data_IF_293163304089
#
_entry.id   IF_293163304089
#
_cell.length_a   1.000
_cell.length_b   1.000
_cell.length_c   1.000
_cell.angle_alpha   90.00
_cell.angle_beta   90.00
_cell.angle_gamma   90.00
#
_symmetry.space_group_name_H-M   'P 1'
#
loop_
_entity.id
_entity.type
_entity.pdbx_description
1 polymer ?
#
# COMPACT_ATOMS: atom_id res chain seq x y z
N UNK A 1 -0.24 -9.77 4.29
CA UNK A 1 -0.04 -8.63 3.89
C UNK A 1 0.49 -8.02 5.40
N UNK A 2 1.35 -7.19 5.23
CA UNK A 2 1.98 -6.43 6.23
C UNK A 2 1.66 -4.63 6.48
N UNK A 3 1.67 -4.28 7.24
CA UNK A 3 1.68 -3.04 7.74
C UNK A 3 2.51 -2.92 8.72
N UNK A 4 3.09 -1.54 8.33
CA UNK A 4 4.41 -1.70 8.84
C UNK A 4 4.26 0.16 9.40
N UNK A 5 5.16 0.68 10.28
CA UNK A 5 4.85 2.08 10.65
C UNK A 5 6.71 2.46 10.43
N UNK A 6 7.12 3.23 9.92
CA UNK A 6 8.71 3.50 9.74
C UNK A 6 8.74 4.39 11.06
N UNK A 7 9.88 3.92 11.94
CA UNK A 7 10.00 5.03 13.17
C UNK A 7 10.66 5.83 13.29
N UNK A 8 10.42 6.43 13.84
CA UNK A 8 11.47 7.64 14.14
C UNK A 8 11.81 8.75 12.94
N UNK A 9 10.59 8.83 12.62
CA UNK A 9 9.44 10.08 11.69
C UNK A 9 9.28 10.97 12.84
N UNK A 10 9.69 12.75 12.51
CA UNK A 10 9.79 14.25 13.13
C UNK A 10 8.19 14.38 12.19
N UNK A 11 8.53 14.66 11.10
CA UNK A 11 7.60 15.28 10.37
C UNK A 11 6.41 14.73 10.46
N UNK A 12 6.43 13.47 10.08
CA UNK A 12 5.26 12.71 9.08
C UNK A 12 5.01 11.15 9.78
N UNK A 13 3.88 10.91 10.08
CA UNK A 13 3.67 9.28 9.91
C UNK A 13 4.06 9.08 8.70
N UNK A 14 5.20 7.66 8.37
CA UNK A 14 5.61 6.99 7.15
C UNK A 14 4.57 5.55 7.24
N UNK A 15 3.62 5.10 6.55
CA UNK A 15 2.64 3.84 6.59
C UNK A 15 3.01 3.03 5.32
N UNK A 16 3.64 1.89 5.95
CA UNK A 16 3.70 0.86 4.21
C UNK A 16 2.79 -0.13 4.36
N UNK A 17 2.22 -0.47 3.04
CA UNK A 17 1.61 -1.41 2.79
C UNK A 17 2.32 -2.58 2.00
N UNK A 18 2.89 -3.79 2.67
CA UNK A 18 3.98 -4.79 1.62
C UNK A 18 2.34 -5.72 1.59
N UNK A 19 2.49 -6.57 -0.15
CA UNK A 19 1.89 -6.93 -0.39
C UNK A 19 2.90 -8.21 -1.12
N UNK A 20 2.85 -9.22 -0.83
CA UNK A 20 3.77 -10.14 -1.48
C UNK A 20 2.56 -11.06 -2.38
N UNK A 21 3.54 -11.65 -3.69
CA UNK A 21 2.56 -11.75 -4.89
C UNK A 21 3.25 -13.30 -6.11
N UNK A 22 2.43 -14.09 -5.88
CA UNK A 22 3.23 -15.35 -7.08
C UNK A 22 3.98 -14.81 -8.22
N UNK A 23 3.18 -13.99 -8.75
CA UNK A 23 3.43 -13.08 -9.81
C UNK A 23 3.46 -11.62 -10.10
N UNK A 24 4.27 -10.53 -11.07
CA UNK A 24 3.34 -9.57 -11.01
C UNK A 24 2.39 -9.26 -11.61
N UNK A 25 1.79 -10.06 -12.28
CA UNK A 25 0.58 -10.31 -12.99
C UNK A 25 -0.49 -10.61 -11.74
N UNK A 26 -0.33 -11.23 -10.93
CA UNK A 26 -1.59 -11.61 -9.63
C UNK A 26 -1.68 -10.23 -9.13
N UNK A 27 -0.61 -9.47 -8.64
CA UNK A 27 -0.93 -7.70 -8.61
C UNK A 27 -1.41 -6.61 -9.31
N UNK A 28 -0.71 -6.83 -10.69
CA UNK A 28 -1.68 -5.93 -11.54
C UNK A 28 -3.07 -6.11 -11.79
N UNK A 29 -3.74 -7.31 -12.04
CA UNK A 29 -5.16 -8.16 -11.94
C UNK A 29 -5.56 -7.34 -10.71
N UNK A 30 -4.99 -7.86 -9.43
CA UNK A 30 -5.62 -7.12 -8.08
C UNK A 30 -6.02 -5.68 -8.59
N UNK A 31 -4.85 -4.77 -8.22
CA UNK A 31 -5.44 -3.65 -8.77
C UNK A 31 -6.72 -2.98 -9.80
N UNK A 32 -7.01 -3.99 -10.60
CA UNK A 32 -8.16 -3.29 -11.47
C UNK A 32 -9.27 -4.24 -11.04
N UNK A 33 -9.12 -5.04 -10.03
CA UNK A 33 -10.48 -5.90 -9.60
C UNK A 33 -11.41 -4.75 -8.93
N UNK A 34 -12.65 -5.45 -8.91
CA UNK A 34 -13.53 -5.26 -8.10
C UNK A 34 -13.78 -5.26 -6.42
N UNK A 35 -12.62 -5.97 -6.07
CA UNK A 35 -12.18 -6.17 -4.99
C UNK A 35 -11.07 -4.54 -4.03
N UNK A 36 -10.68 -4.84 -5.24
CA UNK A 36 -9.65 -3.37 -4.80
C UNK A 36 -10.11 -2.29 -4.51
N UNK A 37 -11.33 -2.03 -5.62
CA UNK A 37 -12.48 -0.87 -5.81
C UNK A 37 -13.05 -0.71 -4.47
N UNK A 38 -13.26 -1.68 -4.02
CA UNK A 38 -14.59 -1.95 -2.66
C UNK A 38 -13.54 -1.22 -1.58
N UNK A 39 -12.48 -2.23 -1.38
CA UNK A 39 -11.43 -1.82 -0.40
C UNK A 39 -11.28 -0.43 -0.29
N UNK A 40 -11.06 0.18 -1.69
CA UNK A 40 -10.78 1.63 -1.95
C UNK A 40 -11.77 2.64 -1.89
N UNK A 41 -13.31 2.23 -2.00
CA UNK A 41 -14.26 3.12 -2.21
C UNK A 41 -14.45 4.58 -1.10
N UNK A 42 -13.98 3.91 -0.04
CA UNK A 42 -13.60 5.43 1.26
C UNK A 42 -12.72 5.88 1.47
N UNK A 43 -11.52 5.49 0.73
CA UNK A 43 -10.08 5.57 1.13
C UNK A 43 -10.36 7.48 0.37
N UNK A 44 -9.80 8.97 1.18
CA UNK A 44 -10.04 9.68 0.31
C UNK A 44 -8.27 10.58 0.78
N UNK A 45 -7.51 10.73 -0.21
CA UNK A 45 -6.52 11.72 0.29
C UNK A 45 -6.40 13.27 0.66
N UNK A 46 -5.80 13.59 1.25
CA UNK A 46 -5.97 14.82 1.87
C UNK A 46 -6.60 16.16 0.71
N UNK A 47 -6.23 15.84 -0.40
CA UNK A 47 -6.68 16.87 -1.64
C UNK A 47 -7.85 16.64 -2.09
N UNK A 48 -8.55 15.36 -1.66
CA UNK A 48 -10.20 14.77 -2.17
C UNK A 48 -11.00 15.27 -0.35
N UNK A 49 -10.57 15.26 0.50
CA UNK A 49 -10.81 15.50 1.89
C UNK A 49 -9.71 15.58 2.55
N UNK A 50 -10.35 17.48 3.38
CA UNK A 50 -9.36 17.77 4.23
C UNK A 50 -9.11 16.81 5.30
N UNK A 51 -10.26 16.19 5.90
CA UNK A 51 -10.11 15.76 7.11
C UNK A 51 -9.49 14.29 6.74
N UNK A 52 -8.71 14.05 5.52
CA UNK A 52 -7.70 12.93 5.56
C UNK A 52 -6.35 12.98 6.12
N UNK A 53 -5.84 12.02 6.75
CA UNK A 53 -4.85 12.09 7.33
C UNK A 53 -3.18 11.66 6.12
N UNK A 54 -4.29 11.33 4.99
CA UNK A 54 -3.12 10.97 4.42
C UNK A 54 -2.45 12.31 3.07
N UNK A 55 -1.53 12.39 2.99
CA UNK A 55 -0.88 13.40 2.50
C UNK A 55 -0.10 13.05 0.99
N UNK A 56 0.27 12.12 1.23
CA UNK A 56 0.79 10.92 -0.22
C UNK A 56 0.62 9.98 -0.24
N UNK A 57 0.78 9.41 -1.33
CA UNK A 57 1.48 7.96 -1.45
C UNK A 57 2.08 7.21 -2.55
N UNK A 58 2.94 6.67 -2.81
CA UNK A 58 3.77 5.93 -3.85
C UNK A 58 3.81 4.59 -3.64
N UNK A 59 3.86 4.18 -4.74
CA UNK A 59 3.85 2.66 -5.08
C UNK A 59 5.18 2.03 -5.32
N UNK A 60 5.54 1.17 -4.63
CA UNK A 60 6.91 0.57 -5.28
C UNK A 60 6.81 -1.06 -5.15
N UNK A 61 7.30 -1.47 -6.53
CA UNK A 61 7.58 -2.76 -6.72
C UNK A 61 8.88 -3.52 -6.70
N UNK A 62 8.94 -4.78 -6.44
CA UNK A 62 10.37 -5.33 -5.86
C UNK A 62 10.41 -7.24 -6.59
N UNK A 63 11.28 -7.30 -7.35
CA UNK A 63 11.43 -8.62 -7.90
C UNK A 63 11.73 -9.42 -6.17
N UNK A 64 11.19 -10.68 -6.07
CA UNK A 64 11.99 -11.12 -4.75
C UNK A 64 12.63 -12.36 -5.22
N UNK A 65 14.14 -12.20 -5.26
CA UNK A 65 14.80 -13.11 -5.41
C UNK A 65 15.05 -13.96 -4.90
N UNK A 66 14.49 -14.17 -3.09
CA UNK A 66 14.29 -15.32 -2.34
C UNK A 66 13.35 -14.76 -1.12
N UNK A 67 12.90 -15.92 -0.65
CA UNK A 67 12.08 -15.43 0.10
C UNK A 67 12.03 -16.91 1.29
N UNK A 68 12.33 -16.67 3.23
CA UNK A 68 12.47 -17.55 3.37
C UNK A 68 11.36 -17.51 4.92
N UNK A 69 10.22 -18.31 5.17
CA UNK A 69 9.35 -18.18 6.22
C UNK A 69 9.98 -19.33 7.30
N UNK A 70 10.13 -18.91 8.52
CA UNK A 70 10.61 -19.88 9.37
C UNK A 70 9.24 -20.53 9.99
#
# INVERSE_FOLDING_TARGET
MFVTQTLEQEDFDEVKILTVWKSKQAFTDWLKSDVFKAAHKHVRSKNEDESSPIINNKVITYDIGYSYMK
#
